data_IF_502622450583
#
_entry.id   IF_502622450583
#
_cell.length_a   1.000
_cell.length_b   1.000
_cell.length_c   1.000
_cell.angle_alpha   90.00
_cell.angle_beta   90.00
_cell.angle_gamma   90.00
#
_symmetry.space_group_name_H-M   'P 1'
#
loop_
_entity.id
_entity.type
_entity.pdbx_description
1 polymer ?
#
# COMPACT_ATOMS: atom_id res chain seq x y z
N UNK A 1 52.90 16.60 -7.55
CA UNK A 1 51.96 15.92 -7.62
C UNK A 1 51.32 15.54 -6.35
N UNK A 2 50.63 15.88 -5.79
CA UNK A 2 49.84 15.54 -4.40
C UNK A 2 48.98 14.30 -4.80
N UNK A 3 49.25 13.38 -3.94
CA UNK A 3 49.02 11.86 -3.55
C UNK A 3 47.57 12.62 -3.12
N UNK A 4 46.38 12.65 -3.09
CA UNK A 4 44.59 12.39 -2.88
C UNK A 4 44.94 11.28 -1.94
N UNK A 5 44.97 11.67 -0.54
CA UNK A 5 44.59 10.40 0.86
C UNK A 5 43.70 9.91 0.27
N UNK A 6 43.70 8.60 -0.27
CA UNK A 6 42.81 7.39 0.06
C UNK A 6 41.83 7.43 0.93
N UNK A 7 41.04 8.03 1.39
CA UNK A 7 40.30 7.62 2.73
C UNK A 7 40.32 6.14 3.03
N UNK A 8 40.31 5.96 4.40
CA UNK A 8 40.45 4.27 4.21
C UNK A 8 38.52 4.19 3.91
N UNK A 9 37.88 4.99 3.73
CA UNK A 9 36.69 4.77 3.26
C UNK A 9 36.26 4.21 1.96
N UNK A 10 37.61 5.06 0.82
CA UNK A 10 38.04 4.31 -0.53
C UNK A 10 38.06 3.42 -0.63
N UNK A 11 38.80 2.54 0.44
CA UNK A 11 39.66 1.23 -0.06
C UNK A 11 38.95 0.28 0.58
N UNK A 12 37.61 0.39 1.61
CA UNK A 12 36.92 0.07 2.22
C UNK A 12 35.50 -0.01 0.79
N UNK A 13 35.39 0.85 0.16
CA UNK A 13 34.20 1.09 -0.73
C UNK A 13 34.70 0.34 -1.89
N UNK A 14 36.52 -0.06 -2.34
CA UNK A 14 36.44 -0.56 -3.70
C UNK A 14 37.01 -2.22 -3.20
N UNK A 15 36.88 -2.37 -2.38
CA UNK A 15 36.70 -4.14 -2.47
C UNK A 15 35.44 -4.60 -2.46
N UNK A 16 35.77 -5.53 -3.28
CA UNK A 16 34.02 -5.76 -3.70
C UNK A 16 33.03 -6.72 -2.84
N UNK A 17 34.56 -7.34 -1.75
CA UNK A 17 33.37 -8.30 -0.81
C UNK A 17 32.80 -7.71 1.02
N UNK A 18 33.96 -6.35 1.15
CA UNK A 18 33.41 -5.36 1.98
C UNK A 18 32.65 -4.70 1.40
N UNK A 19 32.50 -4.40 0.43
CA UNK A 19 31.54 -2.85 -0.23
C UNK A 19 30.06 -3.90 -0.69
N UNK A 20 30.52 -5.22 -1.08
CA UNK A 20 29.14 -5.93 -0.34
C UNK A 20 27.94 -6.21 0.86
N UNK A 21 29.05 -6.20 1.69
CA UNK A 21 28.92 -6.18 2.95
C UNK A 21 28.00 -4.43 3.45
N UNK A 22 29.06 -4.10 3.17
CA UNK A 22 29.01 -2.55 3.51
C UNK A 22 27.30 -2.14 3.06
N UNK A 23 27.07 -2.32 2.03
CA UNK A 23 25.83 -1.94 0.98
C UNK A 23 24.63 -3.09 1.58
N UNK A 24 25.18 -4.13 2.38
CA UNK A 24 24.00 -4.76 2.77
C UNK A 24 23.94 -4.80 3.86
N UNK A 25 24.58 -3.89 4.92
CA UNK A 25 24.48 -3.29 5.97
C UNK A 25 24.38 -1.55 6.15
N UNK A 26 23.62 -1.33 4.54
CA UNK A 26 23.26 0.24 4.60
C UNK A 26 21.51 -0.36 6.11
N UNK A 27 21.82 0.69 6.69
CA UNK A 27 21.51 0.82 8.56
C UNK A 27 19.95 0.20 7.99
N UNK A 28 19.55 -0.88 8.42
CA UNK A 28 18.39 -1.29 9.33
C UNK A 28 17.97 -2.62 8.18
N UNK A 29 18.60 -2.95 7.31
CA UNK A 29 17.38 -3.74 6.60
C UNK A 29 18.42 -4.92 6.67
N UNK A 30 17.55 -6.05 6.44
CA UNK A 30 18.00 -7.46 6.90
C UNK A 30 18.53 -8.08 5.40
N UNK A 31 18.48 -9.53 5.63
CA UNK A 31 19.48 -9.76 4.40
C UNK A 31 18.89 -10.32 3.25
N UNK A 32 17.81 -10.58 3.54
CA UNK A 32 16.23 -10.81 2.70
C UNK A 32 16.28 -9.25 2.09
N UNK A 33 15.55 -8.54 2.94
CA UNK A 33 14.87 -7.62 2.38
C UNK A 33 15.64 -6.56 1.79
N UNK A 34 17.41 -6.70 1.56
CA UNK A 34 18.29 -5.79 0.86
C UNK A 34 18.23 -6.27 -0.35
N UNK A 35 17.59 -7.88 -0.83
CA UNK A 35 17.77 -8.41 -1.90
C UNK A 35 16.59 -8.22 -2.71
N UNK A 36 15.36 -7.99 -2.28
CA UNK A 36 13.88 -7.33 -2.59
C UNK A 36 14.48 -5.75 -3.04
N UNK A 37 14.79 -5.01 -1.71
CA UNK A 37 15.32 -3.61 -1.91
C UNK A 37 16.06 -3.18 -3.50
N UNK A 38 17.38 -4.60 -4.11
CA UNK A 38 17.67 -4.06 -4.71
C UNK A 38 16.64 -4.71 -6.10
N UNK A 39 15.96 -5.68 -6.01
CA UNK A 39 15.07 -5.72 -6.93
C UNK A 39 14.43 -4.82 -7.55
N UNK A 40 13.77 -4.00 -6.40
CA UNK A 40 12.79 -3.22 -6.46
C UNK A 40 13.49 -1.70 -7.40
N UNK A 41 14.74 -1.59 -6.79
CA UNK A 41 15.52 -0.36 -7.33
C UNK A 41 15.90 -0.62 -8.74
N UNK A 42 16.32 -1.93 -9.08
CA UNK A 42 16.22 -2.39 -10.60
C UNK A 42 15.16 -2.25 -11.44
N UNK A 43 14.06 -2.87 -11.10
CA UNK A 43 12.96 -2.63 -12.19
C UNK A 43 12.05 -1.16 -11.78
N UNK A 44 12.97 -0.56 -10.81
CA UNK A 44 12.17 0.71 -11.15
C UNK A 44 13.07 1.86 -11.84
N UNK A 45 14.77 1.48 -12.00
CA UNK A 45 15.38 2.07 -13.26
C UNK A 45 14.61 1.66 -14.65
N UNK A 46 14.26 0.78 -14.87
CA UNK A 46 13.86 -0.12 -15.96
C UNK A 46 12.48 0.71 -16.69
N UNK A 47 11.94 0.66 -15.64
CA UNK A 47 10.06 1.77 -16.08
C UNK A 47 10.45 2.70 -16.84
N UNK A 48 10.09 3.05 -18.04
CA UNK A 48 10.32 4.54 -18.78
C UNK A 48 9.15 5.60 -18.43
N UNK A 49 8.38 5.16 -17.65
CA UNK A 49 7.53 6.65 -17.47
C UNK A 49 7.26 7.03 -16.27
N UNK A 50 8.44 6.83 -15.04
CA UNK A 50 7.80 7.56 -14.03
C UNK A 50 9.03 8.55 -13.95
N UNK A 51 8.27 9.88 -14.25
CA UNK A 51 8.44 11.44 -14.09
C UNK A 51 9.40 11.64 -13.33
N UNK A 52 9.15 11.01 -11.75
CA UNK A 52 9.52 11.03 -10.27
C UNK A 52 10.44 10.06 -9.92
N UNK A 53 11.03 8.96 -10.99
CA UNK A 53 11.83 7.96 -10.69
C UNK A 53 12.82 8.53 -9.91
N UNK A 54 13.31 9.48 -10.29
CA UNK A 54 14.89 10.07 -9.90
C UNK A 54 14.95 10.53 -8.26
N UNK A 55 13.99 11.25 -8.07
CA UNK A 55 13.32 11.56 -6.65
C UNK A 55 13.22 10.44 -6.06
N UNK A 56 12.47 9.29 -6.07
CA UNK A 56 12.43 8.25 -5.80
C UNK A 56 13.38 6.94 -5.35
N UNK A 57 14.22 7.61 -6.34
CA UNK A 57 15.98 6.92 -5.94
C UNK A 57 16.73 7.30 -5.20
N UNK A 58 16.37 8.60 -4.82
CA UNK A 58 17.44 9.45 -4.42
C UNK A 58 17.51 10.11 -3.00
N UNK A 59 15.82 9.90 -2.50
CA UNK A 59 15.10 9.80 -1.31
C UNK A 59 15.03 8.68 -0.50
N UNK A 60 16.18 7.99 0.57
CA UNK A 60 15.61 6.86 1.21
C UNK A 60 14.24 6.63 1.62
N UNK A 61 13.84 7.31 2.42
CA UNK A 61 12.61 7.43 3.02
C UNK A 61 11.14 7.83 1.82
N UNK A 62 11.62 7.98 0.85
CA UNK A 62 10.24 7.96 -0.27
C UNK A 62 10.57 6.90 -0.94
N UNK A 63 11.84 6.23 -1.24
CA UNK A 63 11.99 4.71 -1.80
C UNK A 63 11.40 3.52 -0.90
N UNK A 64 11.55 3.96 0.61
CA UNK A 64 11.05 2.69 1.79
C UNK A 64 9.32 3.02 1.61
N UNK A 65 8.58 4.47 1.40
CA UNK A 65 7.32 4.46 1.18
C UNK A 65 7.20 3.21 -0.10
N UNK A 66 8.14 3.82 -0.80
CA UNK A 66 7.44 3.35 -2.47
C UNK A 66 7.51 1.76 -2.01
N UNK A 67 8.34 1.37 -2.00
CA UNK A 67 8.85 -0.10 -1.26
C UNK A 67 7.36 -0.92 -0.32
N UNK A 68 7.04 -0.51 0.63
CA UNK A 68 5.90 -0.74 1.43
C UNK A 68 4.91 -0.88 0.68
N UNK A 69 4.53 0.17 0.16
CA UNK A 69 3.24 0.11 -0.94
C UNK A 69 3.26 -1.08 -2.66
N UNK A 70 4.54 -1.21 -2.54
CA UNK A 70 4.90 -2.40 -3.68
C UNK A 70 5.07 -3.56 -3.00
N UNK A 71 5.01 -3.62 -1.48
CA UNK A 71 5.08 -5.02 -1.13
C UNK A 71 3.51 -5.52 -0.55
N UNK A 72 2.86 -4.74 -0.25
CA UNK A 72 1.54 -4.45 -0.26
C UNK A 72 0.58 -4.93 -1.59
N UNK A 73 1.29 -4.44 -2.68
CA UNK A 73 0.32 -4.72 -3.62
C UNK A 73 1.23 -5.90 -4.44
N UNK A 74 1.81 -6.33 -4.07
CA UNK A 74 2.35 -7.64 -3.76
C UNK A 74 1.31 -9.31 -2.79
N UNK A 75 1.29 -8.34 -1.82
CA UNK A 75 0.54 -9.46 -0.45
C UNK A 75 1.61 -9.82 -0.13
N UNK A 76 3.06 -9.49 0.15
CA UNK A 76 3.95 -9.68 0.78
C UNK A 76 3.76 -8.82 2.41
N UNK A 77 3.23 -9.59 3.24
CA UNK A 77 2.83 -8.86 4.43
C UNK A 77 4.06 -8.99 5.47
N UNK A 78 5.32 -10.15 5.21
CA UNK A 78 6.05 -10.43 5.96
C UNK A 78 7.49 -9.26 5.98
N UNK A 79 7.26 -8.82 4.79
CA UNK A 79 8.79 -8.09 4.19
C UNK A 79 8.33 -6.75 4.70
N UNK A 80 6.80 -6.25 4.64
CA UNK A 80 6.17 -5.02 4.62
C UNK A 80 6.53 -4.50 6.74
N UNK A 81 5.92 -5.78 7.21
CA UNK A 81 6.46 -5.77 8.45
C UNK A 81 7.29 -5.61 9.22
N UNK A 82 7.88 -5.98 8.68
CA UNK A 82 10.03 -6.40 8.64
C UNK A 82 10.93 -4.55 8.60
N UNK A 83 10.00 -4.27 7.16
CA UNK A 83 10.45 -3.17 6.76
C UNK A 83 9.93 -2.16 7.81
N UNK A 84 8.31 -1.65 8.50
CA UNK A 84 8.18 -1.23 9.79
C UNK A 84 8.66 -1.27 10.97
N UNK A 85 8.42 -2.85 11.53
CA UNK A 85 9.71 -2.65 12.46
C UNK A 85 11.61 -2.22 12.19
N UNK A 86 11.67 -2.38 11.25
CA UNK A 86 12.90 -1.28 11.08
C UNK A 86 12.90 -0.35 11.31
N UNK A 87 12.33 0.71 10.58
CA UNK A 87 12.15 2.11 11.02
C UNK A 87 10.03 2.22 11.10
N UNK A 88 9.64 2.76 11.94
CA UNK A 88 8.32 3.18 12.40
C UNK A 88 8.21 5.11 11.57
N UNK A 89 8.81 5.39 11.69
CA UNK A 89 9.38 6.87 11.56
C UNK A 89 9.82 7.06 10.18
N UNK A 90 9.56 8.02 9.57
CA UNK A 90 10.22 9.00 8.74
C UNK A 90 9.64 8.23 7.44
N UNK A 91 8.82 7.69 6.76
CA UNK A 91 8.26 7.03 5.60
C UNK A 91 8.04 8.79 4.85
N UNK A 92 8.13 9.15 3.84
CA UNK A 92 7.41 9.79 3.01
C UNK A 92 6.81 9.11 1.71
N UNK A 93 5.32 9.24 1.63
CA UNK A 93 4.75 8.33 0.30
C UNK A 93 5.29 8.99 -1.13
N UNK A 94 5.04 8.05 -2.19
CA UNK A 94 6.20 8.96 -3.63
C UNK A 94 4.37 9.49 -3.73
N UNK A 95 5.10 10.73 -4.57
CA UNK A 95 4.29 11.60 -5.64
C UNK A 95 3.72 10.60 -7.00
N UNK A 96 2.32 10.73 -6.73
CA UNK A 96 1.64 10.89 -7.89
C UNK A 96 1.55 8.80 -8.76
N UNK A 97 1.76 7.91 -7.72
CA UNK A 97 1.74 6.66 -8.44
C UNK A 97 0.41 5.68 -7.91
N UNK A 98 -0.09 5.16 -8.16
CA UNK A 98 -0.82 4.03 -8.31
C UNK A 98 -1.19 3.36 -7.12
N UNK A 99 0.17 2.91 -6.59
CA UNK A 99 0.00 2.07 -5.58
C UNK A 99 0.23 3.32 -4.38
N UNK A 100 0.20 4.21 -4.23
CA UNK A 100 -0.49 5.21 -3.02
C UNK A 100 -1.72 5.74 -3.13
N UNK A 101 -2.49 5.64 -4.38
CA UNK A 101 -4.31 5.78 -4.70
C UNK A 101 -4.52 4.81 -3.69
N UNK A 102 -4.13 3.79 -4.13
CA UNK A 102 -5.00 2.34 -3.82
C UNK A 102 -4.20 1.66 -2.41
N UNK A 103 -3.48 2.22 -2.13
CA UNK A 103 -2.56 1.74 -0.52
C UNK A 103 -3.17 1.10 0.38
N UNK A 104 -4.52 2.16 0.90
CA UNK A 104 -5.34 1.16 2.19
C UNK A 104 -6.05 0.01 1.57
N UNK A 105 -6.78 0.06 0.65
CA UNK A 105 -7.25 -0.81 -0.43
C UNK A 105 -6.39 -2.42 -0.37
N UNK A 106 -5.21 -2.16 -0.74
CA UNK A 106 -4.64 -2.96 -0.79
C UNK A 106 -4.03 -3.93 0.69
N UNK A 107 -3.77 -2.82 1.47
CA UNK A 107 -4.06 -3.54 2.85
C UNK A 107 -5.09 -3.55 3.83
N UNK A 108 -6.51 -3.49 2.64
CA UNK A 108 -7.76 -4.18 3.81
C UNK A 108 -7.71 -5.66 2.94
N UNK A 109 -7.14 -5.41 1.54
CA UNK A 109 -7.43 -7.04 0.73
C UNK A 109 -6.55 -7.98 1.62
N UNK A 110 -5.35 -7.22 2.25
CA UNK A 110 -4.62 -8.34 3.26
C UNK A 110 -5.18 -8.77 4.95
N UNK A 111 -6.25 -8.21 4.71
CA UNK A 111 -6.99 -7.91 6.16
C UNK A 111 -5.78 -7.92 7.48
N UNK A 112 -5.75 -6.69 6.80
CA UNK A 112 -4.30 -6.24 8.21
C UNK A 112 -4.76 -5.17 9.27
N UNK A 113 -5.70 -4.65 9.46
CA UNK A 113 -5.81 -3.67 10.55
C UNK A 113 -4.82 -2.87 11.07
N UNK A 114 -3.62 -3.82 10.98
CA UNK A 114 -2.47 -2.94 11.64
C UNK A 114 -1.74 -2.38 10.53
N UNK A 115 -1.74 -3.07 9.07
CA UNK A 115 -1.53 -2.04 8.24
C UNK A 115 -2.36 -0.50 8.19
N UNK A 116 -3.63 -1.11 7.98
CA UNK A 116 -4.62 0.08 7.50
C UNK A 116 -4.65 1.17 8.42
N UNK A 117 -4.08 0.97 9.51
CA UNK A 117 -3.99 2.17 10.83
C UNK A 117 -2.60 2.61 10.16
N UNK A 118 -1.58 2.19 10.17
CA UNK A 118 -0.33 2.58 10.15
C UNK A 118 -0.21 3.42 8.98
N UNK A 119 -0.71 3.04 7.90
CA UNK A 119 -0.66 3.62 6.64
C UNK A 119 -1.70 4.95 6.72
N UNK A 120 -2.65 4.52 7.59
CA UNK A 120 -3.27 6.12 7.43
C UNK A 120 -3.11 7.37 8.62
N UNK A 121 -2.61 6.91 10.41
CA UNK A 121 -1.71 7.65 10.67
C UNK A 121 -0.77 8.89 10.14
N UNK A 122 0.74 7.62 9.22
CA UNK A 122 1.61 8.08 8.68
C UNK A 122 1.21 8.96 6.87
N UNK A 123 -0.03 9.07 7.10
CA UNK A 123 -0.64 9.73 5.36
C UNK A 123 0.32 8.71 4.46
N UNK A 124 0.54 7.61 4.20
CA UNK A 124 1.58 7.05 3.12
C UNK A 124 0.14 6.34 2.30
N UNK A 125 -0.91 6.62 2.58
CA UNK A 125 -1.67 5.81 1.42
C UNK A 125 -2.72 6.64 1.42
N UNK A 126 -3.71 7.07 0.24
CA UNK A 126 -5.46 6.92 0.21
C UNK A 126 -5.80 5.73 0.38
N UNK A 127 -6.98 5.60 0.67
CA UNK A 127 -8.39 4.97 0.51
C UNK A 127 -9.48 5.93 -0.76
N UNK A 128 -9.90 4.54 -1.98
CA UNK A 128 -11.06 4.86 -1.99
C UNK A 128 -12.35 4.27 -1.62
N UNK A 129 -13.86 3.62 -2.29
CA UNK A 129 -14.61 3.77 -1.53
C UNK A 129 -14.66 2.42 -1.53
N UNK A 130 -13.88 1.63 -2.65
CA UNK A 130 -13.41 0.08 -2.80
C UNK A 130 -13.11 -0.40 -1.38
N UNK A 131 -11.66 0.65 -0.82
CA UNK A 131 -11.21 -0.06 0.38
C UNK A 131 -12.94 -0.23 1.23
N UNK A 132 -13.73 0.01 1.62
CA UNK A 132 -14.76 -0.73 2.30
C UNK A 132 -15.46 -1.15 1.98
N UNK A 133 -15.71 -1.14 0.50
CA UNK A 133 -16.70 -2.25 -0.07
C UNK A 133 -15.88 -3.94 0.13
N UNK A 134 -14.63 -3.25 -0.48
CA UNK A 134 -13.74 -4.91 0.04
C UNK A 134 -13.60 -5.32 1.53
N UNK A 135 -13.62 -4.29 2.20
CA UNK A 135 -13.62 -4.87 3.59
C UNK A 135 -15.43 -5.21 4.40
N UNK A 136 -15.93 -4.92 3.65
CA UNK A 136 -17.56 -5.38 3.78
C UNK A 136 -17.53 -6.77 3.04
N UNK A 137 -16.99 -7.13 1.88
CA UNK A 137 -17.23 -8.23 0.80
C UNK A 137 -17.02 -9.06 2.10
N UNK A 138 -15.07 -8.96 2.41
CA UNK A 138 -14.67 -9.85 3.46
C UNK A 138 -14.85 -9.74 4.89
N UNK A 139 -16.59 -8.92 5.23
CA UNK A 139 -16.48 -9.27 6.73
C UNK A 139 -15.87 -8.65 7.31
N UNK A 140 -14.68 -8.18 7.20
CA UNK A 140 -13.89 -7.35 8.19
C UNK A 140 -14.54 -6.55 9.15
N UNK A 141 -15.25 -6.90 9.56
CA UNK A 141 -16.17 -5.85 10.65
C UNK A 141 -15.09 -4.23 11.17
N UNK A 142 -14.19 -5.24 11.96
CA UNK A 142 -12.59 -4.17 12.51
C UNK A 142 -12.51 -3.06 11.47
N UNK A 143 -12.07 -3.44 9.94
CA UNK A 143 -11.74 -2.36 9.26
C UNK A 143 -12.43 -1.65 8.89
N UNK A 144 -13.90 -2.13 8.31
CA UNK A 144 -15.33 -1.23 7.94
C UNK A 144 -15.06 -0.30 9.27
N UNK A 145 -15.12 -0.40 10.54
CA UNK A 145 -15.64 0.34 12.00
C UNK A 145 -14.25 1.34 11.50
N UNK A 146 -13.12 1.19 11.43
CA UNK A 146 -12.13 1.99 11.01
C UNK A 146 -11.93 2.77 10.30
N UNK A 147 -12.28 2.08 9.25
CA UNK A 147 -12.56 2.88 7.97
C UNK A 147 -13.87 4.36 7.83
N UNK A 148 -14.98 3.66 8.52
CA UNK A 148 -16.18 4.35 8.38
C UNK A 148 -15.58 5.97 9.58
N UNK A 149 -14.93 5.53 10.69
CA UNK A 149 -14.48 6.39 11.94
C UNK A 149 -13.55 7.13 11.37
N UNK A 150 -12.43 6.86 10.35
CA UNK A 150 -11.40 7.64 10.45
C UNK A 150 -11.43 8.19 9.11
N UNK A 151 -12.47 8.04 8.10
CA UNK A 151 -12.31 8.16 6.62
C UNK A 151 -13.94 8.87 6.23
N UNK A 152 -13.57 9.80 5.13
CA UNK A 152 -14.87 10.11 4.44
C UNK A 152 -15.38 9.66 3.06
N UNK A 153 -14.55 8.60 2.44
CA UNK A 153 -14.66 7.80 1.00
C UNK A 153 -16.06 7.65 1.00
N UNK A 154 -16.26 6.66 2.05
CA UNK A 154 -17.79 6.22 2.63
C UNK A 154 -17.44 4.35 1.54
N UNK A 155 -18.91 4.04 1.72
CA UNK A 155 -19.03 2.49 0.56
C UNK A 155 -19.69 2.93 -0.10
N UNK A 156 -19.81 1.86 -0.96
CA UNK A 156 -20.96 1.97 -2.20
C UNK A 156 -22.30 0.94 -2.18
N UNK A 157 -22.89 1.05 -2.90
CA UNK A 157 -24.30 -0.03 -3.34
C UNK A 157 -23.17 -1.38 -3.60
N UNK A 158 -22.45 -1.70 -3.79
CA UNK A 158 -21.88 -3.13 -3.78
C UNK A 158 -21.29 -3.50 -2.64
N UNK A 159 -20.33 -2.51 -1.75
CA UNK A 159 -20.45 -3.59 -0.26
C UNK A 159 -21.48 -3.64 0.35
N UNK A 160 -22.60 -3.10 0.55
CA UNK A 160 -23.82 -3.85 1.12
C UNK A 160 -24.67 -5.10 0.17
N UNK A 161 -24.45 -4.87 -1.38
CA UNK A 161 -24.80 -6.60 -1.72
C UNK A 161 -23.50 -7.51 -1.36
N UNK A 162 -22.40 -7.32 -1.63
CA UNK A 162 -21.71 -8.20 -1.28
C UNK A 162 -21.59 -9.11 -0.08
N UNK A 163 -22.03 -7.69 1.37
CA UNK A 163 -21.83 -7.85 2.32
C UNK A 163 -23.40 -8.92 3.00
N UNK A 164 -24.03 -9.20 2.35
CA UNK A 164 -25.87 -9.48 2.27
C UNK A 164 -25.07 -10.35 1.72
N UNK A 165 -24.58 -10.83 0.37
CA UNK A 165 -24.35 -12.25 -0.24
C UNK A 165 -23.66 -12.94 0.19
N UNK A 166 -22.55 -12.39 1.25
CA UNK A 166 -21.53 -13.07 2.14
C UNK A 166 -22.33 -13.70 3.03
N UNK A 167 -23.62 -13.07 3.75
CA UNK A 167 -24.05 -13.31 5.06
C UNK A 167 -23.23 -12.93 5.74
N UNK A 168 -22.64 -11.68 5.66
CA UNK A 168 -21.99 -10.52 7.05
C UNK A 168 -22.60 -9.64 7.55
N UNK A 169 -23.93 -10.50 8.55
CA UNK A 169 -25.49 -9.64 9.06
C UNK A 169 -24.46 -8.51 9.86
N UNK A 170 -23.39 -8.32 10.36
CA UNK A 170 -22.58 -7.64 11.64
C UNK A 170 -22.28 -6.54 10.83
N UNK A 171 -21.58 -6.79 10.03
CA UNK A 171 -21.19 -5.59 8.78
C UNK A 171 -22.50 -4.80 8.38
N UNK A 172 -22.99 -5.99 7.22
CA UNK A 172 -24.50 -4.71 6.88
C UNK A 172 -25.36 -4.01 7.88
N UNK A 173 -25.33 -4.47 9.24
CA UNK A 173 -26.24 -4.16 10.08
C UNK A 173 -25.42 -2.26 10.61
N UNK A 174 -23.81 -2.75 10.49
CA UNK A 174 -23.52 -1.56 11.17
C UNK A 174 -23.65 -0.16 9.71
N UNK A 175 -23.69 -0.94 8.42
CA UNK A 175 -23.71 0.03 7.62
C UNK A 175 -25.02 1.12 6.97
N UNK A 176 -26.27 -0.03 7.48
CA UNK A 176 -27.15 0.48 7.75
C UNK A 176 -27.41 1.98 8.81
N UNK A 177 -27.48 1.29 9.68
CA UNK A 177 -27.06 2.41 10.80
C UNK A 177 -26.24 3.98 10.41
N UNK A 178 -24.88 3.66 10.28
CA UNK A 178 -24.10 4.38 10.34
C UNK A 178 -23.54 5.51 8.77
N UNK A 179 -24.51 4.06 7.63
CA UNK A 179 -24.38 4.96 6.25
C UNK A 179 -25.51 4.58 5.88
N UNK A 180 -26.60 4.72 5.85
CA UNK A 180 -27.49 4.64 5.28
C UNK A 180 -27.86 5.63 3.77
N UNK A 181 -26.81 6.17 3.66
CA UNK A 181 -26.94 7.11 2.16
C UNK A 181 -25.94 6.18 0.79
N UNK A 182 -24.87 5.71 1.42
CA UNK A 182 -24.56 5.03 0.76
C UNK A 182 -24.19 3.98 0.25
N UNK A 183 -25.88 3.11 0.08
CA UNK A 183 -26.54 2.19 -0.22
C UNK A 183 -27.17 2.31 -1.34
N UNK A 184 -27.16 3.67 -1.92
CA UNK A 184 -27.65 4.34 -3.49
C UNK A 184 -26.07 4.86 -3.85
N UNK A 185 -25.26 5.38 -3.63
CA UNK A 185 -23.93 5.39 -3.97
C UNK A 185 -23.24 4.43 -5.46
N UNK A 186 -23.09 4.60 -6.63
CA UNK A 186 -22.18 4.14 -7.54
C UNK A 186 -21.21 3.71 -6.77
N UNK A 187 -21.06 2.68 -7.27
CA UNK A 187 -19.70 2.14 -7.22
C UNK A 187 -18.20 2.98 -8.37
N UNK A 188 -17.04 2.89 -7.62
CA UNK A 188 -15.91 3.36 -8.50
C UNK A 188 -16.14 2.85 -9.62
N UNK A 189 -15.50 3.73 -11.16
CA UNK A 189 -15.54 2.95 -12.28
C UNK A 189 -14.15 2.17 -12.44
N UNK A 190 -13.60 1.60 -11.22
CA UNK A 190 -12.29 0.86 -11.63
C UNK A 190 -12.54 -0.57 -11.85
N UNK A 191 -12.42 -1.36 -12.97
CA UNK A 191 -12.91 -2.32 -13.25
C UNK A 191 -12.10 -3.85 -12.73
N UNK A 192 -10.97 -3.19 -12.19
CA UNK A 192 -9.95 -3.78 -11.39
C UNK A 192 -10.25 -4.83 -10.45
N UNK A 193 -11.23 -4.04 -9.11
CA UNK A 193 -12.20 -5.19 -8.26
C UNK A 193 -13.41 -5.76 -8.20
N UNK A 194 -13.71 -4.30 -9.25
CA UNK A 194 -14.91 -5.82 -10.35
C UNK A 194 -15.18 -7.23 -10.07
N UNK A 195 -14.53 -8.40 -8.73
CA UNK A 195 -14.55 -9.44 -8.78
C UNK A 195 -15.66 -10.17 -9.57
N UNK A 196 -16.78 -9.05 -9.65
CA UNK A 196 -17.82 -9.49 -10.65
C UNK A 196 -18.37 -9.32 -11.56
N UNK A 197 -18.39 -9.32 -12.86
CA UNK A 197 -18.87 -8.28 -14.27
C UNK A 197 -19.91 -8.19 -14.19
N UNK A 198 -20.88 -9.42 -13.78
CA UNK A 198 -22.34 -9.54 -13.67
C UNK A 198 -23.47 -8.35 -12.80
N UNK A 199 -23.05 -8.14 -12.11
CA UNK A 199 -23.50 -7.39 -10.88
C UNK A 199 -23.46 -5.25 -11.33
N UNK A 200 -22.79 -5.02 -11.79
CA UNK A 200 -22.60 -3.65 -12.35
C UNK A 200 -23.45 -3.19 -14.07
N UNK A 201 -22.93 -4.75 -14.43
CA UNK A 201 -23.87 -4.22 -15.78
C UNK A 201 -25.34 -3.80 -15.34
N UNK A 202 -26.02 -4.86 -14.48
CA UNK A 202 -27.48 -4.70 -14.28
C UNK A 202 -28.06 -3.37 -13.36
N UNK A 203 -26.79 -2.85 -12.70
CA UNK A 203 -27.22 -2.05 -11.38
C UNK A 203 -27.27 -0.49 -11.96
N UNK A 204 -26.33 -0.55 -12.92
CA UNK A 204 -25.79 1.26 -13.42
C UNK A 204 -26.88 1.47 -14.31
N UNK A 205 -27.88 0.61 -14.79
CA UNK A 205 -28.74 0.80 -16.17
C UNK A 205 -30.22 1.23 -15.01
N UNK A 206 -30.76 1.63 -13.81
CA UNK A 206 -31.68 2.45 -13.07
C UNK A 206 -31.79 3.67 -13.18
N UNK A 207 -31.31 4.37 -14.72
CA UNK A 207 -31.58 5.76 -14.49
C UNK A 207 -32.85 6.05 -14.58
#
# INVERSE_FOLDING_TARGET
>A
MAAIPTTVAMSVLTNHSLCELVLSYQYGVTKELSAVSLSYRRKLRRTPLAAQKHLILTQTDMFRGYLLLKLLEKGDLAHAKDLIAQRPTGYIPPPVESSYIYGINNAVILRSLEMVKFLHENELAKATKDAMDTAAELGDFEIVKYLDQNRKEGCSLVGFVLSERHGHNDVVEYLEEHRPRDRNACPSADPKLLMIPAIVKNTCNIQ
#
